data_IF_804452923488
#
_entry.id   IF_804452923488
#
_cell.length_a   1.000
_cell.length_b   1.000
_cell.length_c   1.000
_cell.angle_alpha   90.00
_cell.angle_beta   90.00
_cell.angle_gamma   90.00
#
_symmetry.space_group_name_H-M   'P 1'
#
loop_
_entity.id
_entity.type
_entity.pdbx_description
1 polymer ?
#
# COMPACT_ATOMS: atom_id res chain seq x y z
N UNK A 1 -29.56 21.06 -41.97
CA UNK A 1 -29.08 21.33 -40.72
C UNK A 1 -28.57 22.46 -40.64
N UNK A 2 -29.09 22.98 -39.64
CA UNK A 2 -27.91 24.54 -39.79
C UNK A 2 -26.66 24.34 -38.95
N UNK A 3 -25.94 25.22 -39.34
CA UNK A 3 -24.25 25.48 -38.97
C UNK A 3 -24.43 25.06 -37.36
N UNK A 4 -24.92 25.56 -36.88
CA UNK A 4 -24.93 26.39 -35.23
C UNK A 4 -25.80 24.72 -34.66
N UNK A 5 -26.28 24.05 -35.37
CA UNK A 5 -26.21 22.73 -34.56
C UNK A 5 -25.09 21.46 -34.39
N UNK A 6 -24.49 21.82 -35.47
CA UNK A 6 -22.95 21.49 -35.40
C UNK A 6 -21.96 21.63 -34.53
N UNK A 7 -22.28 22.89 -34.40
CA UNK A 7 -21.01 23.29 -32.93
C UNK A 7 -21.55 22.73 -31.77
N UNK A 8 -22.95 23.34 -31.62
CA UNK A 8 -23.21 23.08 -30.51
C UNK A 8 -23.20 20.90 -30.15
N UNK A 9 -23.36 20.05 -30.92
CA UNK A 9 -23.09 18.60 -30.50
C UNK A 9 -21.54 18.50 -30.39
N UNK A 10 -21.00 19.56 -31.56
CA UNK A 10 -18.86 19.37 -31.15
C UNK A 10 -18.57 19.90 -29.68
N UNK A 11 -19.41 20.85 -29.22
CA UNK A 11 -19.00 21.40 -27.84
C UNK A 11 -19.67 20.48 -26.89
N UNK A 12 -20.76 19.53 -27.31
CA UNK A 12 -20.82 18.78 -26.09
C UNK A 12 -20.40 17.27 -26.14
N UNK A 13 -20.17 16.84 -27.41
CA UNK A 13 -19.53 16.00 -27.08
C UNK A 13 -17.75 15.78 -26.72
N UNK A 14 -17.17 17.16 -26.68
CA UNK A 14 -15.65 17.34 -26.18
C UNK A 14 -16.06 17.76 -24.46
N UNK A 15 -17.27 17.79 -24.04
CA UNK A 15 -17.25 18.22 -22.76
C UNK A 15 -17.43 17.06 -22.28
N UNK A 16 -18.65 15.88 -22.57
CA UNK A 16 -18.55 14.62 -21.99
C UNK A 16 -17.50 13.52 -22.17
N UNK A 17 -16.77 13.77 -23.33
CA UNK A 17 -15.14 13.61 -23.32
C UNK A 17 -13.84 13.93 -22.26
N UNK A 18 -14.23 15.31 -22.17
CA UNK A 18 -13.44 15.95 -20.88
C UNK A 18 -14.10 15.02 -19.45
N UNK A 19 -15.37 15.32 -19.68
CA UNK A 19 -15.95 14.39 -17.83
C UNK A 19 -15.84 13.45 -17.72
N UNK A 20 -15.83 12.32 -18.69
CA UNK A 20 -15.34 11.20 -18.76
C UNK A 20 -13.84 10.92 -18.46
N UNK A 21 -12.75 11.71 -19.24
CA UNK A 21 -11.50 11.04 -18.91
C UNK A 21 -11.24 12.01 -17.34
N UNK A 22 -12.04 13.09 -17.08
CA UNK A 22 -12.07 13.65 -15.82
C UNK A 22 -12.42 12.18 -14.92
N UNK A 23 -13.42 11.43 -15.07
CA UNK A 23 -13.75 10.41 -14.35
C UNK A 23 -12.76 9.40 -13.95
N UNK A 24 -12.34 8.79 -15.41
CA UNK A 24 -11.29 8.33 -15.22
C UNK A 24 -9.69 8.41 -14.27
N UNK A 25 -8.99 9.07 -14.48
CA UNK A 25 -8.08 10.31 -13.88
C UNK A 25 -8.55 9.89 -12.40
N UNK A 26 -9.89 10.29 -11.98
CA UNK A 26 -10.14 10.92 -10.37
C UNK A 26 -10.14 9.19 -10.13
N UNK A 27 -10.81 8.09 -10.63
CA UNK A 27 -10.88 6.62 -10.14
C UNK A 27 -9.49 5.59 -10.06
N UNK A 28 -8.29 6.42 -11.32
CA UNK A 28 -7.02 6.06 -10.99
C UNK A 28 -6.52 6.04 -10.11
N UNK A 29 -6.80 7.24 -9.49
CA UNK A 29 -5.88 8.00 -8.27
C UNK A 29 -6.65 7.43 -7.24
N UNK A 30 -7.74 6.92 -7.32
CA UNK A 30 -8.17 6.25 -6.01
C UNK A 30 -8.00 4.51 -5.63
N UNK A 31 -7.25 4.45 -6.92
CA UNK A 31 -6.27 2.71 -6.93
C UNK A 31 -4.75 2.67 -7.00
N UNK A 32 -4.10 3.82 -7.04
CA UNK A 32 -2.25 3.54 -7.46
C UNK A 32 -2.16 5.59 -7.23
N UNK A 33 -1.08 5.21 -6.68
CA UNK A 33 -0.48 6.80 -6.39
C UNK A 33 0.39 6.78 -7.32
N UNK A 34 0.55 7.54 -8.87
CA UNK A 34 1.32 7.43 -9.71
C UNK A 34 2.14 9.16 -9.44
N UNK A 35 3.08 8.76 -9.60
CA UNK A 35 3.48 10.45 -10.05
C UNK A 35 5.25 10.46 -11.02
N UNK A 36 5.11 11.82 -11.64
CA UNK A 36 5.97 11.64 -12.83
C UNK A 36 7.35 12.05 -12.32
N UNK A 37 8.16 11.05 -12.93
CA UNK A 37 9.70 10.71 -13.05
C UNK A 37 10.07 9.66 -11.91
N UNK A 38 11.13 9.58 -11.61
CA UNK A 38 12.08 8.34 -10.83
C UNK A 38 11.05 8.40 -9.53
N UNK A 39 11.73 7.09 -8.66
CA UNK A 39 11.33 7.14 -8.10
C UNK A 39 12.37 7.70 -6.48
N UNK A 40 11.05 8.07 -5.84
CA UNK A 40 11.96 9.31 -4.88
C UNK A 40 13.48 8.65 -3.95
N UNK A 41 14.46 9.21 -4.17
CA UNK A 41 15.80 8.01 -3.01
C UNK A 41 15.66 8.38 -1.47
N UNK A 42 14.77 7.02 -1.26
CA UNK A 42 14.23 6.90 0.33
C UNK A 42 15.59 5.92 1.13
N UNK A 43 15.66 6.32 2.14
CA UNK A 43 16.88 5.54 2.86
C UNK A 43 15.58 5.09 3.98
N UNK A 44 16.65 3.75 3.66
CA UNK A 44 15.84 2.11 4.32
C UNK A 44 16.63 2.30 5.61
N UNK A 45 15.94 1.87 6.52
CA UNK A 45 16.59 1.97 8.97
C UNK A 45 17.70 1.23 8.20
N UNK A 46 18.98 1.59 8.73
CA UNK A 46 20.33 0.92 8.61
C UNK A 46 20.78 -0.44 9.14
N UNK A 47 19.65 -0.61 9.84
CA UNK A 47 20.13 -2.21 10.40
C UNK A 47 18.30 -2.78 10.65
N UNK A 48 17.79 -4.11 10.19
CA UNK A 48 16.66 -4.87 10.45
C UNK A 48 16.83 -5.87 11.38
N UNK A 49 16.06 -6.43 12.72
CA UNK A 49 16.67 -7.28 12.83
C UNK A 49 14.61 -7.99 12.43
N UNK A 50 15.44 -9.02 11.37
CA UNK A 50 14.10 -9.84 11.13
C UNK A 50 13.62 -10.81 12.66
N UNK A 51 14.32 -11.30 13.02
CA UNK A 51 13.75 -12.18 14.40
C UNK A 51 12.56 -11.24 14.96
N UNK A 52 12.96 -9.98 15.05
CA UNK A 52 12.24 -8.38 16.26
C UNK A 52 10.78 -8.78 15.33
N UNK A 53 10.97 -8.29 13.35
CA UNK A 53 9.95 -7.94 12.86
C UNK A 53 9.08 -9.11 12.73
N UNK A 54 9.11 -10.58 13.36
CA UNK A 54 8.62 -11.58 12.59
C UNK A 54 7.06 -11.22 13.26
N UNK A 55 6.25 -11.95 13.26
CA UNK A 55 4.83 -12.08 13.75
C UNK A 55 4.00 -10.96 13.11
N UNK A 56 2.66 -10.80 13.30
CA UNK A 56 1.36 -10.03 12.78
C UNK A 56 1.74 -8.39 12.65
N UNK A 57 1.46 -8.19 11.72
CA UNK A 57 1.48 -6.42 11.35
C UNK A 57 -0.34 -5.64 11.04
N UNK A 58 -0.57 -4.80 11.91
CA UNK A 58 -1.70 -4.58 11.43
C UNK A 58 -1.51 -2.67 10.65
N UNK A 59 -2.25 -3.05 9.09
CA UNK A 59 -2.13 -1.76 8.56
C UNK A 59 -3.04 -0.38 9.40
N UNK A 60 -2.29 0.14 9.61
CA UNK A 60 -3.09 1.50 10.37
C UNK A 60 -3.41 2.42 9.49
N UNK A 61 -2.37 2.86 8.20
CA UNK A 61 -2.38 3.36 6.67
C UNK A 61 -1.57 3.29 5.78
N UNK A 62 -2.40 3.30 4.68
CA UNK A 62 -1.69 2.40 3.07
C UNK A 62 -1.87 3.82 2.26
N UNK A 63 -1.01 4.14 0.72
CA UNK A 63 -1.38 4.65 0.12
C UNK A 63 -2.42 3.47 -1.12
N UNK A 64 -2.98 3.89 -1.93
CA UNK A 64 -4.28 2.95 -2.36
C UNK A 64 -3.59 2.23 -3.69
N UNK A 65 -3.85 1.44 -3.28
CA UNK A 65 -2.92 -0.31 -4.17
C UNK A 65 -4.13 -1.19 -5.00
N UNK A 66 -3.98 -1.41 -6.23
CA UNK A 66 -5.13 -2.13 -6.91
C UNK A 66 -5.27 -3.51 -6.40
N UNK A 67 -4.37 -4.05 -5.69
CA UNK A 67 -3.92 -5.70 -5.14
C UNK A 67 -5.46 -5.58 -3.88
N UNK A 68 -5.11 -4.28 -3.05
CA UNK A 68 -6.31 -4.16 -1.83
C UNK A 68 -7.50 -3.37 -1.96
N UNK A 69 -8.44 -3.00 -2.79
CA UNK A 69 -8.98 -2.41 -3.31
C UNK A 69 -10.37 -2.52 -2.32
N UNK A 70 -10.45 -1.33 -1.39
CA UNK A 70 -11.51 -1.49 -0.31
C UNK A 70 -11.26 -2.63 1.03
N UNK A 71 -10.07 -3.06 1.24
CA UNK A 71 -10.19 -4.17 1.77
C UNK A 71 -9.92 -3.29 3.72
N UNK A 72 -10.95 -3.63 3.89
CA UNK A 72 -10.40 -3.75 5.65
C UNK A 72 -10.12 -4.55 6.67
N UNK A 73 -9.93 -4.69 7.90
CA UNK A 73 -9.20 -5.60 9.00
C UNK A 73 -7.87 -5.92 8.19
N UNK A 74 -7.22 -5.42 7.29
CA UNK A 74 -5.83 -6.19 6.85
C UNK A 74 -4.70 -5.87 7.82
N UNK A 75 -4.02 -7.25 7.65
CA UNK A 75 -3.08 -7.33 8.28
C UNK A 75 -2.25 -8.34 7.65
N UNK A 76 -0.72 -8.03 8.12
CA UNK A 76 0.49 -8.91 7.22
C UNK A 76 1.45 -9.95 8.50
N UNK A 77 1.46 -11.14 8.51
CA UNK A 77 1.91 -12.02 9.32
C UNK A 77 3.25 -12.21 8.61
N UNK A 78 4.04 -12.16 8.85
CA UNK A 78 5.67 -12.48 8.79
C UNK A 78 6.23 -13.26 9.78
N UNK A 79 6.78 -14.57 8.74
CA UNK A 79 6.82 -15.91 9.58
C UNK A 79 8.57 -16.26 9.11
N UNK A 80 9.03 -16.96 9.90
CA UNK A 80 10.41 -17.84 9.49
C UNK A 80 10.14 -18.80 8.79
N UNK A 81 10.31 -19.15 7.80
CA UNK A 81 10.47 -19.88 6.96
C UNK A 81 11.37 -20.73 6.84
N UNK A 82 12.71 -20.10 6.41
CA UNK A 82 14.08 -21.21 6.26
C UNK A 82 14.95 -19.68 6.75
N UNK A 83 16.27 -20.37 7.15
CA UNK A 83 17.59 -19.57 6.82
C UNK A 83 17.61 -18.30 5.68
N UNK A 84 17.38 -17.15 6.08
CA UNK A 84 17.42 -15.70 5.23
C UNK A 84 16.21 -15.81 4.50
N UNK A 85 15.06 -17.07 4.70
CA UNK A 85 13.59 -16.93 4.30
C UNK A 85 12.92 -16.27 4.76
N UNK A 86 11.52 -15.25 4.75
CA UNK A 86 10.92 -14.82 5.69
C UNK A 86 9.30 -15.28 4.57
N UNK A 87 8.66 -15.60 5.28
CA UNK A 87 7.12 -15.79 5.06
C UNK A 87 6.18 -14.67 5.30
N UNK A 88 5.45 -14.37 3.85
CA UNK A 88 4.62 -13.45 4.31
C UNK A 88 3.07 -13.76 3.77
N UNK A 89 2.31 -13.39 4.57
CA UNK A 89 0.89 -14.10 4.76
C UNK A 89 0.20 -12.59 5.12
N UNK A 90 -0.74 -11.80 3.58
CA UNK A 90 -1.68 -10.65 4.18
C UNK A 90 -3.15 -11.50 3.95
N UNK A 91 -3.64 -10.84 4.54
CA UNK A 91 -5.23 -11.46 5.22
C UNK A 91 -6.10 -9.99 5.19
N UNK A 92 -7.11 -9.86 4.80
CA UNK A 92 -7.94 -8.27 4.79
C UNK A 92 -9.22 -9.17 4.07
N UNK A 93 -10.18 -8.49 4.35
CA UNK A 93 -12.02 -8.25 3.83
C UNK A 93 -12.81 -7.39 3.66
N UNK A 94 -13.58 -7.71 2.68
CA UNK A 94 -14.95 -6.64 2.08
C UNK A 94 -15.65 -6.93 2.97
N UNK A 95 -16.65 -5.79 3.18
CA UNK A 95 -17.05 -5.13 4.14
C UNK A 95 -18.39 -4.79 3.82
N UNK A 96 -19.73 -4.80 3.96
CA UNK A 96 -20.84 -4.41 3.75
C UNK A 96 -21.39 -4.12 5.04
N UNK A 97 -21.88 -2.83 5.53
CA UNK A 97 -23.17 -2.27 6.76
C UNK A 97 -24.46 -3.03 6.31
N UNK A 98 -25.08 -4.16 7.15
CA UNK A 98 -25.96 -4.48 7.12
C UNK A 98 -26.75 -4.06 8.48
N UNK A 99 -27.45 -3.09 8.12
CA UNK A 99 -28.22 -2.84 9.88
C UNK A 99 -27.51 -2.11 10.43
N UNK A 100 -26.30 -1.29 10.32
CA UNK A 100 -25.82 -0.73 11.53
C UNK A 100 -24.31 -1.67 11.92
N UNK A 101 -24.20 -3.39 10.99
CA UNK A 101 -23.39 -4.16 11.70
C UNK A 101 -22.63 -4.26 10.60
N UNK A 102 -20.83 -4.52 10.59
CA UNK A 102 -20.45 -4.28 9.87
C UNK A 102 -20.69 -6.19 9.16
N UNK A 103 -20.74 -6.38 7.95
CA UNK A 103 -21.01 -7.91 7.06
C UNK A 103 -19.81 -8.36 6.32
N UNK A 104 -19.08 -9.59 6.52
CA UNK A 104 -17.91 -9.78 5.68
C UNK A 104 -18.79 -9.90 4.05
N UNK A 105 -18.28 -9.26 3.08
CA UNK A 105 -18.48 -9.93 1.97
C UNK A 105 -17.75 -11.03 1.27
N UNK A 106 -16.12 -10.44 1.57
CA UNK A 106 -15.23 -11.35 0.60
C UNK A 106 -13.81 -11.74 2.11
N UNK A 107 -13.27 -12.48 1.60
CA UNK A 107 -12.27 -12.53 2.57
C UNK A 107 -10.69 -12.87 1.42
N UNK A 108 -9.69 -12.15 1.46
CA UNK A 108 -8.86 -12.39 0.65
C UNK A 108 -7.39 -12.47 1.35
N UNK A 109 -6.66 -13.68 1.14
CA UNK A 109 -5.50 -13.88 1.56
C UNK A 109 -4.35 -14.17 0.20
N UNK A 110 -3.44 -13.57 0.33
CA UNK A 110 -2.07 -13.72 0.02
C UNK A 110 -1.08 -13.93 1.00
N UNK A 111 -0.31 -14.92 -0.01
CA UNK A 111 0.87 -15.64 0.25
C UNK A 111 1.56 -15.56 -0.02
N UNK A 112 2.95 -15.34 -0.06
CA UNK A 112 4.29 -14.98 -0.40
C UNK A 112 5.82 -15.55 0.37
N UNK A 113 7.01 -14.59 -0.01
CA UNK A 113 7.95 -14.73 0.85
C UNK A 113 8.84 -13.33 0.58
N UNK A 114 9.70 -13.39 1.28
CA UNK A 114 10.80 -12.40 1.28
C UNK A 114 12.42 -12.42 2.12
N UNK A 115 13.29 -11.69 0.97
CA UNK A 115 14.50 -12.41 1.01
C UNK A 115 15.40 -10.76 1.76
N UNK A 116 16.53 -11.04 2.18
CA UNK A 116 17.37 -9.87 2.12
C UNK A 116 18.24 -9.99 1.05
N UNK A 117 18.10 -9.15 -0.73
CA UNK A 117 19.58 -9.89 -1.33
C UNK A 117 20.65 -8.86 -0.95
N UNK A 118 20.66 -7.84 -0.33
CA UNK A 118 22.16 -7.10 0.39
C UNK A 118 22.01 -7.48 2.18
N UNK A 119 22.91 -8.29 2.60
CA UNK A 119 23.33 -8.37 3.76
C UNK A 119 23.54 -6.73 4.30
N UNK A 120 24.33 -6.16 3.86
CA UNK A 120 24.49 -5.05 4.17
C UNK A 120 23.55 -4.27 4.18
N UNK A 121 22.34 -4.29 3.98
CA UNK A 121 21.55 -3.32 3.68
C UNK A 121 19.50 -4.31 3.82
N UNK A 122 19.60 -4.55 5.52
CA UNK A 122 19.08 -5.82 5.76
C UNK A 122 17.30 -5.21 5.64
N UNK A 123 17.34 -3.88 5.90
CA UNK A 123 16.02 -3.13 5.97
C UNK A 123 15.27 -2.98 4.12
N UNK A 124 16.11 -3.81 3.23
CA UNK A 124 15.88 -3.45 1.99
C UNK A 124 15.75 -5.22 1.42
N UNK A 125 14.43 -5.81 1.39
CA UNK A 125 13.95 -6.50 1.10
C UNK A 125 13.19 -6.99 -0.47
N UNK A 126 13.01 -7.64 -1.17
CA UNK A 126 12.41 -8.70 -1.87
C UNK A 126 11.63 -9.61 -1.91
N UNK A 127 10.29 -9.06 -2.22
CA UNK A 127 8.58 -9.49 -1.87
C UNK A 127 8.33 -9.93 -3.11
N UNK A 128 8.25 -11.60 -2.88
CA UNK A 128 7.16 -12.06 -4.40
C UNK A 128 5.62 -12.73 -3.13
N UNK A 129 5.12 -12.41 -4.49
CA UNK A 129 3.69 -13.38 -4.36
C UNK A 129 3.36 -13.84 -5.91
N UNK A 130 3.87 -15.82 -5.69
CA UNK A 130 3.54 -16.37 -6.67
C UNK A 130 1.99 -16.21 -7.59
N UNK A 131 2.41 -15.87 -8.52
CA UNK A 131 2.88 -17.09 -9.75
C UNK A 131 3.67 -15.54 -9.86
N UNK A 132 3.88 -13.52 -9.13
CA UNK A 132 4.61 -13.06 -9.82
C UNK A 132 5.84 -13.29 -9.16
N UNK A 133 7.35 -12.60 -9.63
CA UNK A 133 8.59 -12.71 -8.46
C UNK A 133 9.70 -11.98 -8.73
N UNK A 134 9.82 -10.47 -7.60
CA UNK A 134 10.69 -9.72 -8.04
C UNK A 134 12.03 -9.94 -8.34
N UNK A 135 12.10 -11.63 -8.38
CA UNK A 135 13.35 -11.72 -8.79
C UNK A 135 14.90 -11.20 -8.38
N UNK A 136 14.54 -11.20 -6.99
CA UNK A 136 15.73 -10.90 -6.02
C UNK A 136 16.03 -8.95 -6.03
N UNK A 137 14.93 -8.14 -6.91
CA UNK A 137 14.59 -6.81 -7.14
C UNK A 137 14.36 -6.33 -5.84
N UNK A 138 14.72 -4.93 -5.18
CA UNK A 138 14.41 -4.55 -3.92
C UNK A 138 13.02 -3.95 -4.40
N UNK A 139 11.93 -4.13 -3.81
CA UNK A 139 10.90 -3.97 -3.91
C UNK A 139 10.13 -3.49 -2.38
N UNK A 140 10.82 -3.39 -1.42
CA UNK A 140 10.23 -3.33 0.14
C UNK A 140 11.35 -3.20 0.87
N UNK A 141 11.04 -1.76 1.30
CA UNK A 141 11.82 -1.05 1.67
C UNK A 141 11.13 -0.40 3.42
N UNK A 142 11.72 -0.81 4.41
CA UNK A 142 11.49 -0.44 5.76
C UNK A 142 12.35 0.81 6.38
N UNK A 143 11.40 1.60 5.84
CA UNK A 143 11.99 3.06 6.41
C UNK A 143 12.44 2.87 7.81
N UNK A 144 11.40 2.95 8.79
CA UNK A 144 11.89 2.61 9.98
C UNK A 144 10.29 2.18 10.80
N UNK A 145 11.00 1.32 11.91
CA UNK A 145 10.42 0.97 12.86
C UNK A 145 11.19 0.36 14.28
N UNK A 146 10.35 0.30 14.94
CA UNK A 146 10.82 0.35 16.65
C UNK A 146 10.34 -1.40 17.32
N UNK A 147 9.76 -1.54 16.08
CA UNK A 147 9.31 -3.38 16.29
C UNK A 147 8.67 -3.79 17.16
N UNK A 148 7.87 -2.94 18.08
CA UNK A 148 6.93 -3.08 19.50
C UNK A 148 5.74 -2.39 18.66
N UNK A 149 5.86 -1.58 18.82
CA UNK A 149 4.53 -0.66 18.25
C UNK A 149 4.49 -0.41 16.77
N UNK A 150 5.24 0.16 15.82
CA UNK A 150 5.13 0.76 14.55
C UNK A 150 6.03 0.31 13.57
N UNK A 151 6.00 0.34 12.33
CA UNK A 151 7.09 0.19 11.06
C UNK A 151 6.34 1.16 10.07
N UNK A 152 6.93 1.47 8.96
CA UNK A 152 6.66 2.54 8.08
C UNK A 152 7.81 1.64 6.79
N UNK A 153 6.90 1.65 5.66
CA UNK A 153 7.39 0.19 4.42
C UNK A 153 7.18 1.56 3.07
N UNK A 154 7.99 1.50 2.21
CA UNK A 154 7.75 2.13 1.15
C UNK A 154 8.30 1.00 -0.02
N UNK A 155 7.57 1.13 -0.61
CA UNK A 155 7.55 0.46 -2.24
C UNK A 155 7.51 1.25 -3.52
N UNK A 156 8.60 1.28 -4.53
CA UNK A 156 8.37 2.34 -6.08
C UNK A 156 8.96 1.16 -6.75
N UNK A 157 7.95 1.37 -8.14
CA UNK A 157 8.53 0.58 -9.05
C UNK A 157 8.28 1.89 -10.51
N UNK A 158 9.64 2.26 -11.29
CA UNK A 158 9.79 3.15 -12.12
C UNK A 158 9.21 2.12 -13.78
N UNK A 159 8.20 3.04 -14.14
CA UNK A 159 7.44 2.78 -15.67
C UNK A 159 7.73 3.64 -16.11
N UNK A 160 8.70 3.77 -17.20
CA UNK A 160 9.00 4.52 -18.34
C UNK A 160 9.37 5.76 -17.78
N UNK A 161 8.40 6.75 -17.76
CA UNK A 161 8.75 8.41 -17.12
C UNK A 161 8.07 8.76 -16.27
N UNK A 162 7.33 7.51 -15.52
CA UNK A 162 6.30 8.05 -14.13
C UNK A 162 6.68 6.93 -13.30
N UNK A 163 6.67 6.86 -12.23
CA UNK A 163 6.71 5.84 -10.58
C UNK A 163 5.56 5.53 -10.24
N UNK A 164 4.91 4.16 -9.75
CA UNK A 164 3.97 3.91 -8.69
C UNK A 164 4.42 3.57 -7.23
N UNK A 165 4.07 4.19 -6.60
CA UNK A 165 4.72 4.47 -5.31
C UNK A 165 3.21 3.30 -4.42
N UNK A 166 3.88 2.36 -3.22
CA UNK A 166 3.22 2.31 -2.26
C UNK A 166 3.78 2.32 -0.75
N UNK A 167 2.77 3.13 0.25
CA UNK A 167 3.63 3.08 1.31
C UNK A 167 2.69 2.40 2.77
N UNK A 168 3.00 1.67 3.66
CA UNK A 168 2.13 1.55 4.62
C UNK A 168 2.91 2.09 6.02
N UNK A 169 1.81 2.21 6.90
CA UNK A 169 1.95 2.83 8.26
C UNK A 169 1.26 1.38 8.94
N UNK A 170 2.56 0.78 9.60
CA UNK A 170 1.92 -0.68 10.35
C UNK A 170 1.75 -0.74 11.87
N UNK A 171 1.10 -1.29 12.57
CA UNK A 171 0.80 -1.07 13.89
C UNK A 171 0.87 -2.42 14.62
N UNK A 172 1.76 -2.92 15.75
CA UNK A 172 1.28 -4.24 16.48
C UNK A 172 0.23 -4.21 17.55
N UNK A 173 -0.69 -3.22 17.59
CA UNK A 173 -1.96 -3.00 18.02
C UNK A 173 -2.65 -2.76 16.88
N UNK A 174 -3.75 -3.72 16.78
CA UNK A 174 -5.09 -3.11 15.85
C UNK A 174 -5.83 -2.03 16.10
N UNK A 175 -5.70 -1.13 14.92
CA UNK A 175 -6.43 -0.25 15.04
C UNK A 175 -5.90 1.05 15.86
N UNK A 176 -4.61 0.76 16.58
CA UNK A 176 -3.79 2.12 17.40
C UNK A 176 -2.72 3.26 16.56
N UNK A 177 -3.51 4.17 16.70
CA UNK A 177 -2.93 5.02 16.12
C UNK A 177 -1.30 5.23 16.25
N UNK A 178 -0.23 4.85 15.53
CA UNK A 178 1.19 5.62 16.43
C UNK A 178 1.15 6.72 16.79
N UNK A 179 2.11 6.73 18.29
CA UNK A 179 2.48 8.06 18.84
C UNK A 179 3.22 8.96 18.18
N UNK A 180 3.89 8.65 17.52
CA UNK A 180 4.73 9.44 16.54
C UNK A 180 4.36 9.58 15.41
N UNK A 181 2.98 9.62 15.09
CA UNK A 181 2.73 9.52 13.29
C UNK A 181 2.99 10.74 12.48
N UNK A 182 2.98 11.85 13.39
CA UNK A 182 3.12 13.20 12.92
C UNK A 182 4.82 13.03 12.33
N UNK A 183 5.40 12.57 13.50
CA UNK A 183 7.04 13.14 12.71
C UNK A 183 7.21 11.81 11.49
N UNK A 184 6.87 10.65 11.53
CA UNK A 184 6.37 9.52 10.74
C UNK A 184 6.38 10.29 8.90
N UNK A 185 5.30 10.73 8.91
CA UNK A 185 4.61 11.50 7.79
C UNK A 185 5.80 12.96 7.64
N UNK A 186 6.17 13.49 8.41
CA UNK A 186 7.11 14.53 8.49
C UNK A 186 8.19 13.76 7.42
N UNK A 187 8.86 12.78 8.04
CA UNK A 187 10.34 12.41 7.51
C UNK A 187 9.67 12.08 5.80
N UNK A 188 8.60 10.77 6.13
CA UNK A 188 8.06 10.67 4.65
C UNK A 188 8.08 12.08 3.07
N UNK A 189 7.66 12.67 3.53
CA UNK A 189 7.51 14.40 3.65
C UNK A 189 8.77 14.76 3.32
N UNK A 190 9.94 14.65 3.73
CA UNK A 190 10.91 15.35 3.56
C UNK A 190 11.75 14.26 2.65
N UNK A 191 11.32 13.13 3.00
CA UNK A 191 12.38 11.77 1.70
C UNK A 191 11.36 11.91 0.33
N UNK A 192 10.14 13.15 0.04
CA UNK A 192 10.18 13.45 -1.23
C UNK A 192 8.37 12.38 -1.83
N UNK A 193 8.36 11.73 -0.33
CA UNK A 193 7.30 10.89 -0.60
C UNK A 193 5.81 11.70 0.22
N UNK A 194 4.89 12.31 -1.05
CA UNK A 194 3.70 12.70 -0.35
C UNK A 194 2.65 11.94 0.22
N UNK A 195 2.74 12.61 1.56
CA UNK A 195 2.22 11.85 2.51
C UNK A 195 0.44 11.77 2.73
N UNK A 196 0.10 12.76 2.10
CA UNK A 196 -1.38 13.24 1.58
C UNK A 196 -2.05 12.37 0.91
N UNK A 197 -1.02 11.28 0.38
CA UNK A 197 -2.39 10.03 -0.80
C UNK A 197 -2.32 8.73 0.53
N UNK A 198 -2.11 8.70 2.15
CA UNK A 198 -2.42 7.90 2.73
C UNK A 198 -3.67 7.85 3.15
N UNK A 199 -4.79 6.66 2.64
CA UNK A 199 -5.55 6.44 3.49
C UNK A 199 -5.56 5.57 4.60
N UNK A 200 -6.59 5.77 5.44
CA UNK A 200 -6.71 5.22 7.01
C UNK A 200 -7.33 3.84 6.87
N UNK A 201 -7.18 2.93 7.28
CA UNK A 201 -7.73 1.61 6.87
C UNK A 201 -8.15 1.27 7.97
N UNK A 202 -9.39 0.86 8.24
CA UNK A 202 -10.57 0.21 9.36
C UNK A 202 -10.21 -0.71 9.84
N UNK A 203 -10.12 -0.92 11.04
CA UNK A 203 -9.47 -2.00 12.04
C UNK A 203 -10.52 -2.10 13.36
N UNK A 204 -11.81 -1.57 12.84
CA UNK A 204 -13.21 -1.51 14.04
C UNK A 204 -13.53 -3.17 14.18
N UNK A 205 -14.24 -3.82 14.62
CA UNK A 205 -14.97 -4.97 14.34
C UNK A 205 -14.62 -6.25 13.53
N UNK A 206 -13.46 -6.11 13.70
CA UNK A 206 -12.53 -7.36 12.57
C UNK A 206 -12.89 -8.84 13.10
N UNK A 207 -13.33 -9.83 12.22
CA UNK A 207 -12.44 -10.98 12.51
C UNK A 207 -11.32 -11.26 13.39
N UNK A 208 -11.54 -12.36 13.90
CA UNK A 208 -10.47 -13.21 14.46
C UNK A 208 -9.54 -13.33 13.25
N UNK A 209 -7.98 -13.08 13.21
CA UNK A 209 -6.84 -13.54 12.27
C UNK A 209 -7.16 -15.19 11.92
N UNK A 210 -7.18 -15.62 11.18
CA UNK A 210 -6.78 -17.22 10.69
C UNK A 210 -7.89 -17.66 11.34
N UNK A 211 -9.36 -17.19 11.54
CA UNK A 211 -10.81 -17.93 12.11
C UNK A 211 -11.25 -18.39 10.39
#
# INVERSE_FOLDING_TARGET
>A
MSHDTCWLAVFMTMKTAIFLLMLWIASVNATFVITEGKCPDVSAQSTLSVERYLGIWYEYMRFPAVFEPGSECTSATYTQLSDGVIGVTNEGYIRADVFGRPYVIDRSVAEGYAEVPDPNKPAELSVSFPPSNSNGRINYKVLSTDYDTYAVVFSCEEIWSVNIQFAWILTRERGLRPGNLANIQQLMSLAGINTGHFITVDQEDCPDVGA
#
